data_IF_531525626288
#
_entry.id   IF_531525626288
#
_cell.length_a   1.000
_cell.length_b   1.000
_cell.length_c   1.000
_cell.angle_alpha   90.00
_cell.angle_beta   90.00
_cell.angle_gamma   90.00
#
_symmetry.space_group_name_H-M   'P 1'
#
loop_
_entity.id
_entity.type
_entity.pdbx_description
1 polymer ?
#
# COMPACT_ATOMS: atom_id res chain seq x y z
N UNK A 1 10.50 -12.01 17.13
CA UNK A 1 10.53 -10.64 16.15
C UNK A 1 11.45 -9.38 16.43
N UNK A 2 12.47 -8.77 15.49
CA UNK A 2 13.19 -8.13 15.97
C UNK A 2 12.86 -6.77 16.42
N UNK A 3 11.75 -6.46 16.32
CA UNK A 3 10.81 -5.12 16.68
C UNK A 3 9.46 -5.56 17.28
N UNK A 4 9.56 -5.51 18.58
CA UNK A 4 8.20 -6.37 19.48
C UNK A 4 7.00 -4.90 19.26
N UNK A 5 7.64 -3.63 19.59
CA UNK A 5 6.72 -2.85 19.44
C UNK A 5 6.52 -2.30 18.68
N UNK A 6 6.85 -2.52 17.71
CA UNK A 6 6.52 -2.06 16.33
C UNK A 6 5.03 -1.95 16.09
N UNK A 7 4.69 -0.58 15.49
CA UNK A 7 3.25 -0.33 14.68
C UNK A 7 3.41 -0.81 12.89
N UNK A 8 2.08 -1.09 12.48
CA UNK A 8 2.80 -1.43 11.05
C UNK A 8 1.17 -0.44 10.10
N UNK A 9 1.73 -0.12 9.08
CA UNK A 9 0.40 0.68 8.36
C UNK A 9 0.45 0.22 6.96
N UNK A 10 -0.90 -0.34 6.81
CA UNK A 10 -1.15 -0.86 5.33
C UNK A 10 -1.91 0.20 4.71
N UNK A 11 -1.19 0.38 3.35
CA UNK A 11 -1.78 1.40 2.67
C UNK A 11 -2.42 0.86 1.63
N UNK A 12 -4.14 0.99 1.61
CA UNK A 12 -4.41 0.40 0.61
C UNK A 12 -5.64 1.21 -0.40
N UNK A 13 -5.98 1.02 -1.26
CA UNK A 13 -6.69 1.74 -2.76
C UNK A 13 -7.30 1.20 -3.40
N UNK A 14 -8.09 1.76 -4.21
CA UNK A 14 -8.91 0.88 -5.16
C UNK A 14 -7.92 0.22 -6.06
N UNK A 15 -8.36 -0.82 -6.34
CA UNK A 15 -7.71 -1.96 -7.02
C UNK A 15 -7.28 -1.83 -8.46
N UNK A 16 -8.43 -1.27 -9.36
CA UNK A 16 -8.64 -0.73 -10.39
C UNK A 16 -7.53 0.62 -10.89
N UNK A 17 -7.59 1.45 -10.15
CA UNK A 17 -6.66 2.71 -10.04
C UNK A 17 -5.27 1.78 -9.64
N UNK A 18 -5.37 1.42 -8.37
CA UNK A 18 -3.58 1.07 -8.54
C UNK A 18 -3.01 0.13 -9.33
N UNK A 19 -3.94 -0.48 -10.22
CA UNK A 19 -3.60 -1.39 -11.17
C UNK A 19 -3.24 -0.54 -12.52
N UNK A 20 -3.39 0.51 -12.54
CA UNK A 20 -3.52 1.59 -13.81
C UNK A 20 -1.93 2.53 -13.42
N UNK A 21 -1.87 2.72 -12.43
CA UNK A 21 -0.59 3.57 -12.04
C UNK A 21 0.42 2.91 -11.78
N UNK A 22 0.49 1.33 -11.01
CA UNK A 22 1.44 -0.01 -11.12
C UNK A 22 2.08 0.22 -12.65
N UNK A 23 1.40 -0.32 -13.80
CA UNK A 23 1.21 -0.36 -14.81
C UNK A 23 1.90 0.16 -15.59
N UNK A 24 1.66 1.40 -15.62
CA UNK A 24 2.66 3.10 -16.39
C UNK A 24 3.56 3.23 -15.69
N UNK A 25 3.61 2.53 -14.46
CA UNK A 25 5.14 3.26 -13.35
C UNK A 25 5.89 2.31 -13.60
N UNK A 26 5.89 1.10 -14.04
CA UNK A 26 6.48 -0.33 -14.30
C UNK A 26 6.90 -0.73 -15.75
N UNK A 27 6.56 0.00 -16.62
CA UNK A 27 6.85 -0.04 -18.04
C UNK A 27 7.76 1.05 -18.35
N UNK A 28 8.17 1.94 -17.19
CA UNK A 28 9.40 3.14 -17.10
C UNK A 28 10.67 2.25 -16.42
N UNK A 29 10.89 1.58 -15.84
CA UNK A 29 11.41 1.11 -14.62
C UNK A 29 12.59 -0.26 -14.81
N UNK A 30 12.35 -0.60 -16.12
CA UNK A 30 13.35 -1.85 -15.91
C UNK A 30 13.04 -3.00 -15.02
N UNK A 31 12.29 -3.69 -13.77
CA UNK A 31 12.18 -4.28 -12.81
C UNK A 31 11.96 -5.20 -13.11
N UNK A 32 12.31 -5.85 -14.04
CA UNK A 32 11.44 -7.14 -14.34
C UNK A 32 12.16 -8.47 -13.57
N UNK A 33 13.08 -8.24 -12.47
CA UNK A 33 12.96 -9.47 -11.74
C UNK A 33 12.23 -9.30 -10.41
N UNK A 34 12.62 -8.01 -9.88
CA UNK A 34 11.30 -7.47 -8.74
C UNK A 34 9.85 -7.93 -9.23
N UNK A 35 8.93 -7.59 -10.42
CA UNK A 35 8.07 -8.04 -11.04
C UNK A 35 7.75 -9.70 -11.22
N UNK A 36 8.70 -10.50 -11.31
CA UNK A 36 8.63 -11.92 -11.09
C UNK A 36 8.62 -12.51 -9.26
N UNK A 37 9.05 -12.11 -8.70
CA UNK A 37 9.44 -12.01 -7.32
C UNK A 37 8.15 -11.63 -6.90
N UNK A 38 7.62 -10.37 -7.34
CA UNK A 38 6.49 -9.74 -6.19
C UNK A 38 5.05 -10.45 -6.54
N UNK A 39 4.92 -10.70 -8.30
CA UNK A 39 3.74 -10.93 -8.71
C UNK A 39 3.94 -12.62 -9.41
N UNK A 40 5.18 -13.22 -9.54
CA UNK A 40 5.06 -14.30 -10.17
C UNK A 40 5.11 -14.34 -11.74
N UNK A 41 4.83 -13.23 -12.38
CA UNK A 41 5.34 -12.94 -13.76
C UNK A 41 5.75 -11.47 -14.11
N UNK A 42 6.58 -11.24 -15.10
CA UNK A 42 6.94 -9.94 -15.57
C UNK A 42 6.17 -9.65 -16.74
N UNK A 43 4.88 -10.65 -17.30
CA UNK A 43 3.91 -10.03 -17.91
C UNK A 43 2.53 -9.08 -16.84
N UNK A 44 3.41 -7.44 -16.89
CA UNK A 44 2.41 -6.75 -16.24
C UNK A 44 0.91 -6.18 -17.21
N UNK A 45 0.81 -6.94 -18.33
CA UNK A 45 -0.79 -6.29 -19.11
C UNK A 45 -1.47 -8.15 -18.25
N UNK A 46 -1.04 -9.03 -18.27
CA UNK A 46 -1.92 -9.96 -17.58
C UNK A 46 -2.62 -9.16 -16.27
N UNK A 47 -3.45 -8.19 -15.87
CA UNK A 47 -4.59 -7.68 -15.36
C UNK A 47 -4.50 -8.14 -13.67
N UNK A 48 -5.58 -9.55 -13.67
CA UNK A 48 -6.21 -10.43 -13.24
C UNK A 48 -5.19 -10.87 -12.19
N UNK A 49 -3.92 -11.37 -12.79
CA UNK A 49 -2.97 -11.90 -11.95
C UNK A 49 -2.40 -10.31 -10.61
N UNK A 50 -1.97 -9.72 -11.40
CA UNK A 50 -1.31 -8.34 -10.87
C UNK A 50 -2.77 -7.86 -9.51
N UNK A 51 -4.03 -8.01 -9.98
CA UNK A 51 -4.92 -7.75 -8.97
C UNK A 51 -5.49 -8.52 -7.98
N UNK A 52 -5.53 -10.02 -8.29
CA UNK A 52 -5.30 -11.10 -7.65
C UNK A 52 -4.16 -11.10 -6.20
N UNK A 53 -2.81 -10.84 -6.86
CA UNK A 53 -1.36 -10.51 -5.88
C UNK A 53 -1.72 -9.68 -4.49
N UNK A 54 -2.19 -8.68 -4.99
CA UNK A 54 -2.65 -7.42 -4.30
C UNK A 54 -3.78 -7.62 -3.29
N UNK A 55 -4.53 -8.05 -3.66
CA UNK A 55 -5.93 -8.64 -3.16
C UNK A 55 -5.57 -10.06 -2.14
N UNK A 56 -4.74 -10.63 -2.51
CA UNK A 56 -4.42 -11.73 -1.57
C UNK A 56 -3.36 -11.28 -0.66
N UNK A 57 -2.38 -10.24 -0.74
CA UNK A 57 -1.22 -9.71 -0.07
C UNK A 57 -2.08 -8.91 1.21
N UNK A 58 -3.42 -7.79 0.72
CA UNK A 58 -3.85 -7.37 1.54
C UNK A 58 -5.01 -7.98 2.97
N UNK A 59 -5.46 -9.53 2.09
CA UNK A 59 -5.95 -10.32 2.79
C UNK A 59 -4.74 -11.21 3.64
N UNK A 60 -3.68 -11.75 3.75
CA UNK A 60 -2.66 -11.79 4.22
C UNK A 60 -2.08 -11.05 5.03
N UNK A 61 -1.81 -9.74 4.73
CA UNK A 61 -1.62 -8.80 6.35
C UNK A 61 -2.94 -8.90 7.31
N UNK A 62 -4.08 -8.79 6.93
CA UNK A 62 -5.47 -8.86 7.64
C UNK A 62 -5.73 -10.01 8.63
N UNK A 63 -5.05 -10.75 7.79
CA UNK A 63 -4.92 -12.35 8.56
C UNK A 63 -3.66 -12.09 9.86
N UNK A 64 -2.49 -12.21 9.52
CA UNK A 64 -1.53 -11.68 10.10
C UNK A 64 -2.18 -10.81 11.23
N UNK A 65 -2.68 -9.91 11.22
CA UNK A 65 -3.00 -9.17 12.85
C UNK A 65 -4.39 -8.79 13.18
N UNK A 66 -4.93 -10.43 12.43
CA UNK A 66 -6.37 -10.97 13.54
C UNK A 66 -6.33 -10.61 15.12
N UNK A 67 -5.32 -11.42 15.37
CA UNK A 67 -4.56 -11.87 16.74
C UNK A 67 -4.40 -10.63 17.73
N UNK A 68 -4.11 -9.15 17.24
CA UNK A 68 -2.88 -8.04 17.47
C UNK A 68 -3.65 -6.99 16.91
N UNK A 69 -4.88 -6.75 17.82
CA UNK A 69 -5.76 -5.50 17.79
C UNK A 69 -4.63 -3.84 18.01
N UNK A 70 -4.79 -3.21 17.02
CA UNK A 70 -4.09 -1.90 17.40
C UNK A 70 -2.37 -2.28 16.92
N UNK A 71 -2.03 -3.14 16.27
CA UNK A 71 -1.09 -3.38 15.77
C UNK A 71 -0.77 -3.05 14.10
N UNK A 72 -1.96 -2.34 13.61
CA UNK A 72 -2.27 -2.48 12.16
C UNK A 72 -3.25 -1.49 12.09
N UNK A 73 -2.74 -0.29 11.46
CA UNK A 73 -3.75 0.56 11.06
C UNK A 73 -3.88 0.50 9.44
N UNK A 74 -4.99 0.41 8.70
CA UNK A 74 -5.12 0.61 7.09
C UNK A 74 -5.64 1.79 6.73
N UNK A 75 -5.25 2.38 5.91
CA UNK A 75 -5.43 3.63 5.34
C UNK A 75 -5.67 3.42 3.55
N UNK A 76 -6.77 4.46 3.39
CA UNK A 76 -7.05 4.42 1.87
C UNK A 76 -6.31 6.40 1.40
N UNK A 77 -4.94 6.44 1.35
CA UNK A 77 -4.35 7.85 1.22
C UNK A 77 -5.14 8.64 -0.22
N UNK A 78 -5.97 7.68 -1.02
CA UNK A 78 -7.00 8.33 -1.82
C UNK A 78 -8.36 8.93 -1.65
N UNK A 79 -8.27 8.09 -0.93
CA UNK A 79 -9.95 8.51 0.10
C UNK A 79 -10.64 9.59 0.95
N UNK A 80 -8.85 10.24 1.19
CA UNK A 80 -8.35 11.58 2.00
C UNK A 80 -7.64 11.07 3.63
N UNK A 81 -7.79 10.22 3.58
CA UNK A 81 -7.22 9.80 4.89
C UNK A 81 -5.88 10.12 5.05
N UNK A 82 -4.96 10.59 6.16
CA UNK A 82 -4.05 11.30 6.10
C UNK A 82 -3.32 11.29 7.36
N UNK A 83 -2.99 12.94 8.23
CA UNK A 83 -2.77 13.21 9.70
C UNK A 83 -2.99 12.53 10.40
N UNK A 84 -4.70 12.66 10.66
CA UNK A 84 -5.56 12.59 11.94
C UNK A 84 -4.87 11.22 12.08
N UNK A 85 -5.55 10.00 11.29
CA UNK A 85 -5.66 8.83 11.49
C UNK A 85 -3.83 7.97 12.19
N UNK A 86 -3.01 8.83 10.41
CA UNK A 86 -1.58 8.01 11.39
C UNK A 86 -1.33 8.71 12.42
N UNK A 87 -1.68 10.06 13.28
CA UNK A 87 -1.51 10.32 14.05
C UNK A 87 -1.88 10.02 15.30
N UNK A 88 -2.90 9.75 15.78
CA UNK A 88 -4.06 9.16 16.30
C UNK A 88 -3.69 7.50 16.51
N UNK A 89 -2.91 6.74 15.42
CA UNK A 89 -2.25 5.52 15.65
C UNK A 89 -1.00 5.40 16.23
N UNK A 90 -0.41 6.18 15.70
CA UNK A 90 1.06 6.86 16.40
C UNK A 90 1.47 7.36 18.12
N UNK A 91 0.14 8.04 18.51
CA UNK A 91 0.11 8.79 20.01
C UNK A 91 0.97 10.22 19.57
N UNK A 92 0.83 10.48 18.23
CA UNK A 92 1.78 12.02 18.35
C UNK A 92 0.76 13.00 17.51
N UNK A 93 1.06 14.37 18.09
CA UNK A 93 0.25 15.53 17.70
C UNK A 93 0.69 15.52 15.90
N UNK A 94 -0.91 16.11 15.36
CA UNK A 94 -1.10 16.35 14.17
C UNK A 94 -0.21 17.37 13.34
N UNK A 95 0.67 17.42 12.30
CA UNK A 95 1.68 18.35 12.05
C UNK A 95 0.73 19.14 11.43
N UNK A 96 1.42 20.82 11.35
CA UNK A 96 0.89 22.17 10.83
C UNK A 96 1.45 21.65 9.48
N UNK A 97 -0.19 22.19 8.51
CA UNK A 97 0.03 22.15 7.15
C UNK A 97 -0.54 20.73 6.58
N UNK A 98 -0.74 20.62 5.31
CA UNK A 98 -1.11 19.69 4.24
C UNK A 98 -0.47 18.13 4.26
N UNK A 99 -1.64 17.31 4.33
CA UNK A 99 -0.66 15.60 3.88
C UNK A 99 0.04 16.01 3.05
N UNK A 100 0.88 15.36 2.75
CA UNK A 100 2.00 15.45 1.50
C UNK A 100 1.56 14.76 0.19
N UNK A 101 1.71 15.14 -0.77
CA UNK A 101 1.44 14.84 -2.49
C UNK A 101 2.53 14.96 -2.94
N UNK A 102 3.54 13.74 -3.34
CA UNK A 102 4.43 14.37 -4.09
C UNK A 102 4.74 13.66 -5.61
N UNK A 103 4.02 12.27 -4.94
CA UNK A 103 4.24 10.98 -6.18
C UNK A 103 2.60 11.23 -7.04
N UNK A 104 2.22 12.13 -7.29
CA UNK A 104 0.91 12.54 -8.24
C UNK A 104 1.45 12.51 -9.46
N UNK A 105 0.59 11.91 -10.25
CA UNK A 105 1.14 11.67 -11.86
C UNK A 105 0.32 13.04 -12.15
N UNK A 106 0.49 14.19 -12.53
CA UNK A 106 -0.57 14.60 -13.09
C UNK A 106 -1.05 14.47 -14.27
N UNK A 107 -1.99 14.72 -14.48
CA UNK A 107 -2.94 13.96 -15.38
C UNK A 107 -2.17 14.47 -17.31
#
# INVERSE_FOLDING_TARGET
AAWPDARFILTTRDPERWYASLHKHFRSLGLGMLQQQVYGTTDLDCKERIVSVYQTHIAEVRTHFADRPGKLLEIDLTAGDGWEAICDFLGKPVPKGPFPRLNARTK
#
